data_IF_212342224298
#
_entry.id   IF_212342224298
#
_cell.length_a   1.000
_cell.length_b   1.000
_cell.length_c   1.000
_cell.angle_alpha   90.00
_cell.angle_beta   90.00
_cell.angle_gamma   90.00
#
_symmetry.space_group_name_H-M   'P 1'
#
loop_
_entity.id
_entity.type
_entity.pdbx_description
1 polymer ?
#
# COMPACT_ATOMS: atom_id res chain seq x y z
N UNK A 1 -3.73 -11.53 13.29
CA UNK A 1 -4.11 -11.79 11.99
C UNK A 1 -4.33 -10.63 10.90
N UNK A 2 -5.62 -9.72 11.17
CA UNK A 2 -6.22 -8.69 10.25
C UNK A 2 -5.98 -8.05 10.28
N UNK A 3 -5.05 -7.69 11.44
CA UNK A 3 -4.75 -6.24 11.61
C UNK A 3 -2.76 -6.07 10.71
N UNK A 4 -2.67 -7.03 10.83
CA UNK A 4 -1.03 -7.03 9.61
C UNK A 4 -2.07 -7.06 7.69
N UNK A 5 -2.69 -7.78 7.90
CA UNK A 5 -3.77 -7.25 6.25
C UNK A 5 -4.22 -6.02 5.97
N UNK A 6 -4.81 -5.39 7.36
CA UNK A 6 -4.89 -3.86 7.58
C UNK A 6 -4.02 -2.69 7.49
N UNK A 7 -2.94 -2.87 7.71
CA UNK A 7 -2.09 -1.92 7.62
C UNK A 7 -1.16 -2.39 5.96
N UNK A 8 -1.31 -3.49 5.54
CA UNK A 8 -0.69 -3.69 3.99
C UNK A 8 -1.73 -3.20 3.29
N UNK A 9 -2.75 -3.27 3.24
CA UNK A 9 -4.16 -2.87 2.55
C UNK A 9 -4.35 -1.02 2.38
N UNK A 10 -4.20 -0.81 3.58
CA UNK A 10 -3.71 0.55 4.12
C UNK A 10 -2.84 1.43 3.33
N UNK A 11 -1.52 1.26 3.02
CA UNK A 11 -0.43 1.41 2.14
C UNK A 11 -0.67 1.22 0.93
N UNK A 12 -1.37 0.41 0.36
CA UNK A 12 -1.73 0.48 -1.02
C UNK A 12 -2.53 1.18 -1.34
N UNK A 13 -3.92 1.38 -0.74
CA UNK A 13 -5.01 2.35 -0.88
C UNK A 13 -4.53 3.59 -0.81
N UNK A 14 -3.45 4.22 0.04
CA UNK A 14 -3.10 5.69 0.14
C UNK A 14 -2.10 5.50 -0.68
N UNK A 15 -1.53 4.98 -1.47
CA UNK A 15 -0.80 5.20 -2.27
C UNK A 15 -1.46 5.22 -3.49
N UNK A 16 -2.18 4.40 -3.97
CA UNK A 16 -3.10 4.70 -5.38
C UNK A 16 -3.63 6.15 -5.12
N UNK A 17 -4.50 6.28 -4.22
CA UNK A 17 -4.95 7.30 -3.63
C UNK A 17 -4.49 8.83 -3.87
N UNK A 18 -2.97 9.02 -3.67
CA UNK A 18 -1.66 9.83 -3.74
C UNK A 18 -1.71 9.99 -5.01
N UNK A 19 -1.27 8.70 -5.97
CA UNK A 19 -1.07 8.65 -7.33
C UNK A 19 -2.68 9.46 -8.45
N UNK A 20 -3.42 9.32 -7.40
CA UNK A 20 -4.90 10.29 -8.30
C UNK A 20 -4.93 11.51 -8.84
N UNK A 21 -4.04 11.76 -8.09
CA UNK A 21 -3.62 13.72 -8.66
C UNK A 21 -3.15 13.46 -9.94
N UNK A 22 -1.80 12.64 -9.87
CA UNK A 22 -1.28 12.51 -11.00
C UNK A 22 -1.92 12.34 -12.62
N UNK A 23 -3.19 11.51 -11.85
CA UNK A 23 -4.27 10.95 -13.28
C UNK A 23 -4.68 12.78 -13.56
N UNK A 24 -5.09 12.99 -12.51
CA UNK A 24 -6.60 14.03 -12.45
C UNK A 24 -5.07 15.11 -13.56
N UNK A 25 -4.45 15.60 -12.75
CA UNK A 25 -3.32 16.42 -13.66
C UNK A 25 -2.86 16.10 -14.82
N UNK A 26 -3.21 14.92 -15.36
CA UNK A 26 -2.86 14.67 -16.95
C UNK A 26 -4.42 14.30 -17.53
N UNK A 27 -5.34 14.37 -16.65
CA UNK A 27 -6.76 14.70 -17.51
C UNK A 27 -7.08 16.35 -17.85
N UNK A 28 -6.60 16.96 -16.81
CA UNK A 28 -6.40 18.71 -17.05
C UNK A 28 -5.75 19.49 -17.53
N UNK A 29 -4.34 18.76 -18.36
CA UNK A 29 -3.32 18.84 -19.41
C UNK A 29 -2.53 19.98 -18.44
N UNK A 30 -2.35 20.02 -17.28
CA UNK A 30 -1.33 20.72 -15.95
C UNK A 30 -0.04 20.30 -16.92
N UNK A 31 0.08 19.04 -17.23
CA UNK A 31 1.64 18.57 -17.65
C UNK A 31 1.93 19.85 -18.87
N UNK A 32 1.05 20.20 -19.52
CA UNK A 32 1.60 21.45 -20.97
C UNK A 32 2.13 22.26 -19.75
N UNK A 33 1.46 23.09 -18.90
CA UNK A 33 1.88 23.97 -18.11
C UNK A 33 3.50 23.73 -17.78
N UNK A 34 3.77 22.83 -17.03
CA UNK A 34 5.24 22.43 -16.44
C UNK A 34 5.97 21.84 -17.59
N UNK A 35 5.62 21.53 -18.84
CA UNK A 35 6.52 21.63 -20.27
C UNK A 35 6.58 22.77 -20.67
N UNK A 36 6.17 23.68 -20.75
CA UNK A 36 6.47 25.03 -20.91
C UNK A 36 7.49 25.52 -19.62
N UNK A 37 7.58 24.66 -18.72
CA UNK A 37 8.36 25.66 -17.38
C UNK A 37 9.74 24.58 -17.56
N UNK A 38 11.06 25.23 -17.41
CA UNK A 38 12.18 24.76 -17.21
C UNK A 38 12.84 23.58 -16.16
N UNK A 39 11.64 23.44 -15.74
CA UNK A 39 11.64 21.94 -14.98
C UNK A 39 11.73 20.43 -15.49
N UNK A 40 12.69 19.78 -14.83
CA UNK A 40 12.92 18.71 -16.11
C UNK A 40 11.91 17.58 -15.49
N UNK A 41 11.13 16.68 -16.92
CA UNK A 41 10.07 15.39 -16.32
C UNK A 41 10.59 14.77 -15.33
N UNK A 42 11.93 14.51 -14.88
CA UNK A 42 12.12 13.15 -13.79
C UNK A 42 12.15 14.05 -12.42
N UNK A 43 11.78 15.06 -12.28
CA UNK A 43 11.81 15.99 -10.93
C UNK A 43 10.56 16.04 -11.14
N UNK A 44 9.56 16.14 -11.81
CA UNK A 44 8.01 16.36 -11.89
C UNK A 44 7.77 14.90 -11.30
N UNK A 45 8.44 13.75 -12.07
CA UNK A 45 7.95 12.32 -12.03
C UNK A 45 8.64 11.84 -10.30
N UNK A 46 9.68 12.78 -9.89
CA UNK A 46 10.48 12.07 -8.72
C UNK A 46 9.17 12.53 -7.39
N UNK A 47 8.59 13.51 -7.66
CA UNK A 47 7.93 14.74 -7.02
C UNK A 47 6.74 13.62 -6.52
N UNK A 48 6.27 13.02 -8.01
CA UNK A 48 5.05 12.45 -7.48
C UNK A 48 4.96 11.18 -6.78
N UNK A 49 6.10 10.76 -6.79
CA UNK A 49 6.84 9.14 -6.41
C UNK A 49 7.08 9.73 -4.84
N UNK A 50 7.79 10.52 -4.81
CA UNK A 50 8.08 10.94 -3.54
C UNK A 50 6.82 11.65 -2.37
N UNK A 51 5.84 12.24 -3.06
CA UNK A 51 4.71 12.47 -2.47
C UNK A 51 3.16 11.26 -1.95
N UNK A 52 3.52 9.65 -3.21
CA UNK A 52 2.94 9.20 -2.79
C UNK A 52 3.48 8.39 -2.07
N UNK A 53 5.21 8.06 -2.26
CA UNK A 53 5.64 7.45 -0.95
C UNK A 53 5.24 7.61 0.45
N UNK A 54 5.26 9.07 0.80
CA UNK A 54 5.43 10.04 1.97
C UNK A 54 3.89 9.66 2.61
N UNK A 55 2.87 9.73 1.42
CA UNK A 55 1.64 9.84 1.84
C UNK A 55 1.32 8.38 2.28
N UNK A 56 1.62 7.19 1.97
CA UNK A 56 1.72 5.70 1.91
C UNK A 56 2.22 5.97 3.10
N UNK A 57 3.45 6.15 3.24
CA UNK A 57 4.44 5.61 5.13
C UNK A 57 3.75 6.18 5.92
N UNK A 58 2.70 7.13 6.16
CA UNK A 58 2.26 8.28 7.21
C UNK A 58 0.92 7.47 7.35
N UNK A 59 0.19 7.08 6.50
CA UNK A 59 -0.76 6.08 6.34
C UNK A 59 -0.77 4.95 6.81
N UNK A 60 -0.04 4.44 6.72
CA UNK A 60 0.61 3.17 7.15
C UNK A 60 0.63 3.01 8.71
N UNK A 61 1.94 4.42 9.37
CA UNK A 61 1.74 4.27 10.45
C UNK A 61 1.26 4.63 11.34
N UNK A 62 -0.14 5.85 10.80
CA UNK A 62 -1.70 5.51 11.14
C UNK A 62 -2.22 4.54 11.71
N UNK A 63 -2.56 3.26 10.21
CA UNK A 63 -3.08 2.05 10.55
C UNK A 63 -2.39 1.47 11.64
N UNK A 64 -1.30 1.33 11.85
CA UNK A 64 -0.42 0.21 12.59
C UNK A 64 -0.94 1.00 13.86
N UNK A 65 -0.77 2.61 14.47
CA UNK A 65 -1.13 3.08 15.74
C UNK A 65 -2.86 3.24 16.09
N UNK A 66 -3.67 2.70 14.85
CA UNK A 66 -4.99 2.69 15.43
C UNK A 66 -5.24 1.07 15.63
N UNK A 67 -4.52 0.18 14.91
CA UNK A 67 -4.58 -1.58 14.87
C UNK A 67 -3.85 -1.46 16.59
N UNK A 68 -2.96 -1.05 16.65
CA UNK A 68 -2.09 -1.54 18.11
C UNK A 68 -3.40 -1.10 18.93
N UNK A 69 -3.76 0.36 19.19
CA UNK A 69 -4.62 1.27 20.10
C UNK A 69 -5.69 0.13 20.49
N UNK A 70 -6.54 -0.66 19.18
CA UNK A 70 -7.65 -1.36 19.15
C UNK A 70 -6.72 -2.94 20.08
N UNK A 71 -6.32 -3.25 19.58
CA UNK A 71 -5.19 -4.20 20.22
C UNK A 71 -5.24 -4.08 22.06
N UNK A 72 -4.60 -3.15 22.54
CA UNK A 72 -4.90 -2.72 23.91
C UNK A 72 -6.18 -2.56 24.27
N UNK A 73 -7.18 -2.05 23.61
CA UNK A 73 -8.64 -1.97 24.22
C UNK A 73 -9.16 -3.34 24.35
N UNK A 74 -9.04 -4.10 23.70
CA UNK A 74 -8.83 -5.71 23.75
C UNK A 74 -8.18 -6.47 24.66
N UNK A 75 -7.35 -6.20 25.60
CA UNK A 75 -6.97 -6.86 26.15
C UNK A 75 -5.14 -7.30 25.99
N UNK A 76 -5.46 -7.15 24.68
CA UNK A 76 -3.95 -7.35 24.29
C UNK A 76 -2.81 -6.63 24.50
N UNK A 77 -1.40 -7.55 24.19
CA UNK A 77 -0.02 -6.95 25.10
C UNK A 77 0.29 -5.94 23.88
N UNK A 78 1.35 -5.01 24.78
CA UNK A 78 1.86 -4.20 23.18
C UNK A 78 3.13 -4.66 22.94
N UNK A 79 3.17 -4.51 21.93
CA UNK A 79 4.65 -4.78 21.14
C UNK A 79 5.77 -4.68 21.89
N UNK A 80 6.73 -4.96 21.79
CA UNK A 80 7.96 -4.81 21.76
C UNK A 80 8.36 -3.66 21.15
N UNK A 81 9.32 -2.68 21.75
CA UNK A 81 10.28 -1.93 20.96
C UNK A 81 10.35 -2.10 19.55
N UNK A 82 11.27 -3.67 20.24
CA UNK A 82 11.83 -4.20 18.56
C UNK A 82 11.41 -4.72 17.54
N UNK A 83 10.03 -4.92 17.96
CA UNK A 83 8.64 -5.29 16.81
C UNK A 83 8.35 -4.07 16.73
N UNK A 84 8.32 -2.74 16.92
CA UNK A 84 7.95 -1.62 16.01
C UNK A 84 8.75 -1.12 15.55
N UNK A 85 9.96 -1.25 15.77
CA UNK A 85 11.67 -1.18 14.91
C UNK A 85 11.47 -1.78 13.72
N UNK A 86 10.74 -3.07 13.28
CA UNK A 86 10.57 -3.93 12.63
C UNK A 86 9.90 -3.60 11.57
N UNK A 87 8.44 -3.06 12.28
CA UNK A 87 7.42 -3.22 11.65
C UNK A 87 7.43 -1.58 10.84
N UNK A 88 8.13 -0.64 11.15
CA UNK A 88 8.36 0.47 10.54
C UNK A 88 9.86 0.55 9.48
N UNK A 89 10.41 -0.50 9.59
CA UNK A 89 11.32 -0.85 8.45
C UNK A 89 10.20 -1.68 7.53
N UNK A 90 9.49 -2.67 7.72
CA UNK A 90 9.01 -2.98 7.00
C UNK A 90 7.53 -2.10 5.92
N UNK A 91 7.27 -1.26 7.00
CA UNK A 91 6.53 -0.31 6.44
C UNK A 91 7.10 0.45 4.98
N UNK A 92 8.44 1.11 5.69
CA UNK A 92 9.11 1.69 4.33
C UNK A 92 9.25 0.98 2.92
N UNK A 93 9.87 0.02 3.36
CA UNK A 93 9.79 -1.26 2.34
C UNK A 93 9.14 -1.37 1.31
N UNK A 94 7.93 -1.82 2.26
CA UNK A 94 6.84 -2.44 1.56
C UNK A 94 6.21 -1.29 0.85
N UNK A 95 5.97 0.17 1.41
CA UNK A 95 5.52 1.37 0.74
C UNK A 95 6.19 1.85 -0.70
N UNK A 96 7.39 1.57 -0.55
CA UNK A 96 8.57 2.08 -1.92
C UNK A 96 8.06 0.76 -2.88
N UNK A 97 7.52 -0.35 -2.58
CA UNK A 97 7.40 -1.74 -3.76
C UNK A 97 6.20 -1.03 -3.98
N UNK A 98 5.04 -0.72 -3.15
CA UNK A 98 4.18 -0.62 -3.43
C UNK A 98 3.77 0.78 -4.65
N UNK A 99 4.61 1.32 -4.61
CA UNK A 99 4.79 3.24 -5.02
C UNK A 99 5.23 2.58 -6.42
N UNK A 100 6.33 2.18 -6.51
CA UNK A 100 6.75 1.44 -8.05
C UNK A 100 5.70 0.58 -8.58
N UNK A 101 5.34 -0.18 -7.75
CA UNK A 101 4.19 -1.19 -8.66
C UNK A 101 3.03 -0.01 -8.86
N UNK A 102 2.43 0.81 -8.05
CA UNK A 102 1.21 1.75 -8.74
C UNK A 102 1.39 2.35 -9.71
N UNK A 103 2.79 3.09 -9.33
CA UNK A 103 3.49 4.14 -10.94
C UNK A 103 3.74 3.64 -11.60
N UNK A 104 3.84 2.05 -11.60
CA UNK A 104 4.09 1.65 -13.24
C UNK A 104 2.48 1.71 -13.52
N UNK A 105 1.64 1.17 -12.88
CA UNK A 105 -0.08 0.91 -13.56
C UNK A 105 -0.32 1.78 -13.67
N UNK A 106 0.21 2.68 -13.54
CA UNK A 106 -0.71 4.29 -13.22
C UNK A 106 -0.56 4.81 -14.75
N UNK A 107 1.14 4.74 -14.96
CA UNK A 107 1.46 4.92 -16.06
C UNK A 107 0.79 4.76 -17.42
N UNK A 108 -0.12 3.67 -17.21
CA UNK A 108 -0.96 3.17 -18.16
C UNK A 108 -2.47 4.22 -18.10
N UNK A 109 -2.64 4.63 -17.22
CA UNK A 109 -3.80 5.00 -17.47
C UNK A 109 -3.68 7.09 -17.66
N UNK A 110 -4.83 7.65 -18.82
CA UNK A 110 -4.71 8.81 -19.16
C UNK A 110 -6.04 9.40 -18.95
N UNK A 111 -7.12 8.60 -18.41
CA UNK A 111 -8.35 8.78 -18.24
C UNK A 111 -8.49 8.73 -16.40
N UNK A 112 -9.44 9.90 -16.05
CA UNK A 112 -9.56 9.89 -14.59
C UNK A 112 -10.34 9.00 -14.06
N UNK A 113 -11.40 8.54 -15.36
CA UNK A 113 -13.19 7.81 -14.79
C UNK A 113 -12.01 6.06 -15.28
N UNK A 114 -11.11 5.85 -15.96
CA UNK A 114 -10.19 4.82 -16.38
C UNK A 114 -9.49 4.54 -15.09
N UNK A 115 -9.02 5.23 -14.46
CA UNK A 115 -8.50 4.95 -13.13
C UNK A 115 -9.27 4.85 -12.05
N UNK A 116 -10.39 5.58 -11.77
CA UNK A 116 -11.38 5.42 -10.72
C UNK A 116 -12.22 4.16 -10.85
N UNK A 117 -11.94 3.76 -11.44
CA UNK A 117 -12.55 2.10 -11.81
C UNK A 117 -12.50 0.93 -11.54
N UNK A 118 -10.46 1.33 -12.05
CA UNK A 118 -9.41 0.83 -12.05
C UNK A 118 -8.88 0.45 -10.53
N UNK A 119 -9.18 1.58 -9.64
CA UNK A 119 -8.90 1.76 -8.26
C UNK A 119 -9.73 0.56 -7.57
N UNK A 120 -11.24 0.90 -7.74
CA UNK A 120 -12.31 0.59 -7.32
C UNK A 120 -12.15 -0.88 -7.55
N UNK A 121 -11.99 -1.85 -8.19
CA UNK A 121 -11.55 -3.13 -9.01
C UNK A 121 -10.69 -3.40 -8.04
N UNK A 122 -9.25 -2.96 -8.32
CA UNK A 122 -8.08 -3.19 -7.73
C UNK A 122 -8.53 -3.16 -6.47
N UNK A 123 -8.59 -2.27 -5.45
CA UNK A 123 -9.53 -2.36 -4.22
C UNK A 123 -9.53 -3.16 -3.38
N UNK A 124 -10.77 -3.67 -4.51
CA UNK A 124 -12.05 -5.02 -3.74
C UNK A 124 -11.21 -6.18 -4.10
N UNK A 125 -9.74 -6.32 -4.96
CA UNK A 125 -9.12 -7.46 -5.48
C UNK A 125 -7.84 -7.60 -3.98
N UNK A 126 -7.54 -6.62 -3.52
CA UNK A 126 -6.65 -6.42 -2.42
C UNK A 126 -7.33 -7.30 -1.71
N UNK A 127 -8.36 -6.79 -1.01
CA UNK A 127 -9.11 -7.26 0.15
C UNK A 127 -9.10 -9.26 0.15
N UNK A 128 -8.89 -9.75 -0.95
CA UNK A 128 -8.43 -11.07 -1.09
C UNK A 128 -7.10 -11.55 -1.41
N UNK A 129 -6.29 -10.02 -2.17
CA UNK A 129 -5.15 -10.98 -2.42
C UNK A 129 -4.22 -10.73 -1.09
N UNK A 130 -4.22 -9.87 0.22
CA UNK A 130 -4.34 -10.10 1.32
C UNK A 130 -4.57 -10.81 2.29
N UNK A 131 -5.88 -11.80 1.93
CA UNK A 131 -6.45 -12.87 3.06
C UNK A 131 -7.13 -12.53 3.97
N UNK A 132 -7.40 -11.13 3.80
CA UNK A 132 -8.49 -10.35 4.94
C UNK A 132 -10.02 -11.59 5.19
N UNK A 133 -10.30 -11.50 3.60
CA UNK A 133 -11.28 -12.14 3.28
C UNK A 133 -11.88 -13.09 3.58
N UNK A 134 -10.51 -14.04 3.11
CA UNK A 134 -10.66 -15.21 3.12
C UNK A 134 -9.11 -15.97 2.78
N UNK A 135 -8.87 -16.97 3.93
CA UNK A 135 -7.44 -17.49 4.03
C UNK A 135 -7.04 -17.71 2.67
N UNK A 136 -5.49 -17.25 2.58
CA UNK A 136 -4.94 -18.06 0.97
C UNK A 136 -5.00 -19.09 0.91
N UNK A 137 -4.82 -20.32 2.15
CA UNK A 137 -5.04 -21.81 2.14
C UNK A 137 -5.91 -22.46 1.45
N UNK A 138 -7.33 -21.60 1.35
CA UNK A 138 -8.67 -21.47 0.74
C UNK A 138 -8.99 -21.78 -1.00
N UNK A 139 -8.20 -21.15 -1.48
CA UNK A 139 -8.30 -20.84 -2.23
C UNK A 139 -7.65 -21.60 -3.67
N UNK A 140 -7.95 -22.40 -5.24
CA UNK A 140 -7.36 -22.98 -5.93
C UNK A 140 -5.84 -22.73 -6.01
N UNK A 141 -4.77 -23.37 -6.61
CA UNK A 141 -3.73 -23.50 -6.49
C UNK A 141 -3.30 -22.20 -7.04
N UNK A 142 -3.68 -22.66 -8.76
CA UNK A 142 -3.69 -21.26 -9.49
C UNK A 142 -3.57 -19.69 -8.84
N UNK A 143 -4.57 -19.98 -8.23
CA UNK A 143 -4.94 -18.10 -7.34
C UNK A 143 -3.61 -17.63 -6.70
N UNK A 144 -3.52 -19.04 -5.68
CA UNK A 144 -2.02 -18.77 -4.86
C UNK A 144 -1.27 -18.64 -5.72
N UNK A 145 -0.75 -19.10 -6.87
CA UNK A 145 0.38 -18.76 -7.44
C UNK A 145 0.47 -17.16 -7.83
N UNK A 146 -0.92 -16.47 -8.40
CA UNK A 146 -1.12 -15.26 -8.81
C UNK A 146 -0.79 -14.42 -7.63
N UNK A 147 -1.31 -14.78 -6.83
CA UNK A 147 -1.24 -14.02 -5.11
C UNK A 147 -0.09 -13.64 -4.77
N UNK A 148 0.65 -15.11 -4.45
CA UNK A 148 2.20 -14.76 -3.82
C UNK A 148 3.50 -13.91 -5.21
N UNK A 149 2.44 -14.07 -6.41
CA UNK A 149 3.28 -12.73 -7.05
C UNK A 149 3.40 -11.38 -7.05
N UNK A 150 2.28 -11.12 -6.00
CA UNK A 150 2.00 -9.37 -5.45
C UNK A 150 2.86 -9.54 -4.73
N UNK A 151 3.14 -8.15 -4.40
CA UNK A 151 4.74 -8.13 -3.52
C UNK A 151 3.53 -7.29 -2.20
N UNK A 152 2.23 -6.86 -2.61
CA UNK A 152 1.41 -6.68 -0.76
C UNK A 152 1.30 -8.10 -0.10
N UNK A 153 1.10 -9.35 -0.82
CA UNK A 153 0.97 -10.44 -0.50
C UNK A 153 1.94 -11.15 0.73
N UNK A 154 2.74 -10.79 0.36
CA UNK A 154 4.55 -11.03 0.43
C UNK A 154 4.61 -9.53 2.30
N UNK A 155 3.86 -8.98 1.60
CA UNK A 155 4.44 -7.88 2.96
C UNK A 155 3.24 -8.00 3.36
N UNK A 156 2.06 -8.68 3.44
CA UNK A 156 0.93 -9.09 4.92
C UNK A 156 1.55 -10.39 5.58
N UNK A 157 2.09 -11.02 4.82
CA UNK A 157 3.00 -12.75 5.11
C UNK A 157 4.33 -11.86 6.66
N UNK A 158 4.58 -10.85 6.04
CA UNK A 158 5.70 -10.58 7.31
C UNK A 158 5.30 -9.66 8.00
N UNK A 159 4.58 -8.65 7.60
CA UNK A 159 3.50 -7.77 8.70
C UNK A 159 2.82 -8.72 9.80
N UNK A 160 2.12 -9.83 9.18
CA UNK A 160 1.80 -11.24 10.27
C UNK A 160 2.89 -11.96 11.17
N UNK A 161 4.19 -12.31 10.09
CA UNK A 161 5.17 -12.99 11.34
C UNK A 161 5.68 -11.91 12.23
N UNK A 162 5.81 -11.19 12.15
CA UNK A 162 6.30 -9.86 12.89
C UNK A 162 5.14 -9.45 14.00
N UNK A 163 4.21 -9.48 13.93
CA UNK A 163 3.44 -9.03 14.89
C UNK A 163 2.94 -10.48 15.97
N UNK A 164 2.89 -11.72 15.00
CA UNK A 164 2.51 -12.94 16.37
C UNK A 164 3.66 -13.28 16.66
N UNK A 165 4.82 -13.78 16.10
CA UNK A 165 6.00 -13.60 17.22
C UNK A 165 6.33 -13.23 18.76
N UNK A 166 6.00 -11.64 18.04
CA UNK A 166 5.92 -10.84 19.38
C UNK A 166 5.05 -11.41 20.78
N UNK A 167 3.70 -11.77 20.01
CA UNK A 167 3.15 -12.41 20.97
C UNK A 167 2.92 -13.93 21.26
N UNK A 168 3.87 -14.00 20.76
CA UNK A 168 4.29 -15.65 20.85
C UNK A 168 5.12 -16.24 21.82
N UNK A 169 6.07 -14.71 21.72
CA UNK A 169 7.30 -14.74 23.26
C UNK A 169 6.79 -14.32 24.16
#
# INVERSE_FOLDING_TARGET
WIMGGLVAVTSVTATMGAFGVLVDDRTKKIEKDFAASPVKKASLAGGYILSAFTVGVVMSVVALVLAQGYMLLGGGAMLSAAAYLKLLGLIILTTLANTAMVFFLVSFFRSQNAFSTASTVIGTLIGFVTGIYLPIGTLPAAVQWVVKCFPVSQAVGLFRQVMMADQLA
#
